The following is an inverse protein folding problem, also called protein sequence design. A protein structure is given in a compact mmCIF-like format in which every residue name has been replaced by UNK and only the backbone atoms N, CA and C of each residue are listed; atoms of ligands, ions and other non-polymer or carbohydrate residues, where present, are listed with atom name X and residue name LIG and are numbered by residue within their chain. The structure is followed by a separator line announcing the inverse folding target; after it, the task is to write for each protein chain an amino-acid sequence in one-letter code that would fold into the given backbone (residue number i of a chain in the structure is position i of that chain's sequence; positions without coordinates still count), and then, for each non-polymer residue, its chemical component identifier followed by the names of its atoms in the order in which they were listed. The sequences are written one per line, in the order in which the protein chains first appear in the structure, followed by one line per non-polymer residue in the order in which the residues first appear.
data_IF_608787710502
#
_entry.id   IF_608787710502
#
_cell.length_a   1.000
_cell.length_b   1.000
_cell.length_c   1.000
_cell.angle_alpha   90.00
_cell.angle_beta   90.00
_cell.angle_gamma   90.00
#
_symmetry.space_group_name_H-M   'P 1'
#
loop_
_entity.id
_entity.type
_entity.pdbx_description
1 polymer ?
#
# COMPACT_ATOMS: atom_id res chain seq x y z
N UNK A 1 28.67 -0.75 -8.92
CA UNK A 1 27.99 0.51 -9.48
C UNK A 1 26.83 0.10 -10.15
N UNK A 2 25.91 0.52 -8.84
CA UNK A 2 24.18 0.55 -9.66
C UNK A 2 23.71 1.01 -10.65
N UNK A 3 23.37 0.60 -11.62
CA UNK A 3 23.23 1.08 -13.11
C UNK A 3 21.83 0.82 -12.96
N UNK A 4 21.81 2.25 -12.19
CA UNK A 4 20.26 2.82 -12.47
C UNK A 4 19.60 3.20 -13.54
N UNK A 5 19.92 3.26 -14.87
CA UNK A 5 19.62 3.76 -16.12
C UNK A 5 19.51 2.53 -16.99
N UNK A 6 20.33 1.44 -16.63
CA UNK A 6 19.92 0.13 -17.17
C UNK A 6 18.58 -0.13 -16.93
N UNK A 7 18.37 -0.44 -15.33
CA UNK A 7 17.53 -0.46 -15.10
C UNK A 7 15.97 0.34 -14.92
N UNK A 8 16.18 1.49 -15.56
CA UNK A 8 15.36 2.58 -15.82
C UNK A 8 14.90 1.86 -17.45
N UNK A 9 15.63 1.47 -18.28
CA UNK A 9 16.01 1.86 -19.21
C UNK A 9 15.20 0.04 -19.65
N UNK A 10 15.05 -1.37 -18.43
CA UNK A 10 14.33 -1.76 -18.81
C UNK A 10 12.77 -1.85 -17.88
N UNK A 11 12.95 -0.38 -17.58
CA UNK A 11 11.00 -0.38 -17.11
C UNK A 11 10.91 0.29 -18.37
N UNK A 12 11.40 0.84 -19.09
CA UNK A 12 10.94 1.59 -19.74
C UNK A 12 10.23 0.41 -21.40
N UNK A 13 11.42 -0.68 -21.28
CA UNK A 13 10.92 -1.56 -22.39
C UNK A 13 9.91 -2.25 -22.46
N UNK A 14 9.42 -2.62 -20.90
CA UNK A 14 8.74 -3.14 -19.50
C UNK A 14 7.17 -2.57 -19.95
N UNK A 15 7.07 -1.22 -20.10
CA UNK A 15 6.32 -0.57 -19.96
C UNK A 15 5.81 -0.53 -21.61
N UNK A 16 6.51 -0.05 -22.62
CA UNK A 16 6.47 -0.89 -24.30
C UNK A 16 5.65 -1.83 -24.20
N UNK A 17 6.30 -2.82 -24.13
CA UNK A 17 6.34 -4.48 -24.42
C UNK A 17 4.99 -4.72 -24.17
N UNK A 18 4.26 -4.36 -22.89
CA UNK A 18 3.20 -4.41 -22.59
C UNK A 18 1.77 -3.52 -22.73
N UNK A 19 2.11 -2.27 -23.99
CA UNK A 19 1.11 -1.59 -23.97
C UNK A 19 0.65 -0.49 -22.89
N UNK A 20 1.60 -0.09 -22.11
CA UNK A 20 1.31 0.65 -21.25
C UNK A 20 1.81 2.22 -21.88
N UNK A 21 1.23 3.58 -21.34
CA UNK A 21 1.35 4.57 -21.79
C UNK A 21 2.10 5.44 -20.71
N UNK A 22 1.87 5.01 -19.49
CA UNK A 22 2.40 5.44 -18.34
C UNK A 22 2.21 4.67 -17.19
N UNK A 23 3.43 4.67 -16.59
CA UNK A 23 3.65 3.80 -15.56
C UNK A 23 3.97 4.66 -14.29
N UNK A 24 2.49 4.68 -13.60
CA UNK A 24 3.02 5.21 -11.58
C UNK A 24 3.23 4.50 -10.49
N UNK A 25 4.34 5.27 -9.89
CA UNK A 25 5.29 4.72 -9.34
C UNK A 25 5.23 5.74 -7.69
N UNK A 26 4.49 5.36 -6.86
CA UNK A 26 4.88 6.81 -5.67
C UNK A 26 5.95 5.82 -5.12
N UNK A 27 6.24 6.34 -4.26
CA UNK A 27 7.11 6.26 -2.86
C UNK A 27 6.16 5.26 -1.89
N UNK A 28 6.15 4.64 -1.89
CA UNK A 28 4.68 3.96 -0.92
C UNK A 28 5.24 1.85 -0.91
N UNK A 29 4.70 1.20 0.00
CA UNK A 29 5.06 -0.01 0.17
C UNK A 29 3.54 -0.74 0.39
N UNK A 30 3.31 -1.91 0.54
CA UNK A 30 1.98 -2.91 0.54
C UNK A 30 0.98 -2.14 1.54
N UNK A 31 1.22 -1.41 2.42
CA UNK A 31 0.45 -0.87 4.00
C UNK A 31 0.25 0.65 3.45
N UNK A 32 0.74 1.00 2.72
CA UNK A 32 1.04 2.48 2.67
C UNK A 32 1.51 3.30 3.74
N UNK A 33 2.73 2.76 4.32
CA UNK A 33 3.99 3.54 5.13
C UNK A 33 4.59 4.96 4.34
N UNK A 34 4.74 5.67 5.55
CA UNK A 34 5.16 7.13 5.39
C UNK A 34 6.75 6.91 5.00
N UNK A 35 7.21 5.90 5.92
CA UNK A 35 8.59 4.99 5.28
C UNK A 35 9.26 3.66 4.64
N UNK A 36 8.70 3.42 3.85
CA UNK A 36 8.88 2.30 3.35
C UNK A 36 10.06 1.46 3.46
N UNK A 37 10.17 0.35 3.82
CA UNK A 37 11.54 -0.45 3.73
C UNK A 37 12.47 0.33 2.29
N UNK A 38 13.47 -0.16 2.37
CA UNK A 38 14.34 0.21 1.15
C UNK A 38 13.86 -0.90 -0.16
N UNK A 39 13.40 -2.37 0.13
CA UNK A 39 13.14 -3.11 -0.39
C UNK A 39 11.99 -2.35 -1.47
N UNK A 40 10.98 -1.70 -0.59
CA UNK A 40 10.12 -1.65 -1.18
C UNK A 40 10.18 0.31 -1.96
N UNK A 41 11.33 0.94 -2.01
CA UNK A 41 12.14 2.52 -2.40
C UNK A 41 12.23 2.24 -3.81
N UNK A 42 11.11 1.83 -4.73
CA UNK A 42 11.57 1.57 -6.23
C UNK A 42 11.93 2.93 -6.78
N UNK A 43 11.63 4.36 -6.58
CA UNK A 43 12.30 5.62 -6.99
C UNK A 43 13.63 5.49 -6.53
N UNK A 44 14.47 5.08 -5.58
CA UNK A 44 15.69 5.23 -5.17
C UNK A 44 15.90 4.09 -6.28
N UNK A 45 15.96 2.82 -6.17
CA UNK A 45 16.20 1.56 -6.92
C UNK A 45 16.36 2.33 -8.56
N UNK A 46 15.19 2.95 -8.94
CA UNK A 46 15.05 2.90 -10.35
C UNK A 46 16.28 4.33 -11.01
N UNK A 47 16.41 5.60 -10.04
CA UNK A 47 16.61 6.74 -10.32
C UNK A 47 18.10 7.17 -9.41
N UNK A 48 18.59 6.91 -8.45
CA UNK A 48 18.85 6.93 -7.33
C UNK A 48 18.98 7.95 -6.30
N UNK A 49 17.48 8.46 -6.79
CA UNK A 49 16.86 9.45 -5.17
C UNK A 49 16.41 8.77 -4.26
N UNK A 50 17.14 9.56 -2.61
CA UNK A 50 17.17 8.88 -1.84
C UNK A 50 16.23 9.89 -0.92
N UNK A 51 15.44 10.62 -1.05
CA UNK A 51 14.51 11.43 -0.71
C UNK A 51 13.55 10.74 -0.32
N UNK A 52 12.66 11.20 0.91
CA UNK A 52 11.27 10.47 1.64
C UNK A 52 10.72 11.20 0.66
N UNK A 53 10.12 11.62 -0.28
CA UNK A 53 9.27 12.12 -0.80
C UNK A 53 9.06 12.20 -2.50
N UNK A 54 8.99 11.41 -3.14
CA UNK A 54 8.97 10.91 -4.41
C UNK A 54 7.73 10.27 -5.32
N UNK A 55 7.41 10.69 -6.55
CA UNK A 55 6.54 10.05 -6.93
C UNK A 55 7.17 9.90 -8.75
N UNK A 56 7.15 8.45 -9.32
CA UNK A 56 7.68 8.82 -10.76
C UNK A 56 6.40 7.98 -11.39
N UNK A 57 6.79 9.14 -13.01
CA UNK A 57 5.57 8.25 -14.02
C UNK A 57 7.05 8.21 -15.29
N UNK A 58 6.94 6.57 -15.46
CA UNK A 58 7.33 6.43 -16.51
C UNK A 58 6.53 6.06 -18.00
N UNK A 59 7.02 6.44 -18.41
CA UNK A 59 7.07 6.40 -20.33
C UNK A 59 7.80 5.67 -20.94
N UNK A 60 7.27 4.68 -21.88
CA UNK A 60 8.34 3.85 -22.87
C UNK A 60 9.41 4.94 -23.36
N UNK A 61 9.49 6.27 -23.20
CA UNK A 61 10.93 7.32 -23.73
C UNK A 61 11.41 7.87 -22.80
N UNK A 62 10.56 8.24 -21.34
CA UNK A 62 10.14 9.28 -20.43
C UNK A 62 10.39 8.75 -19.23
N UNK A 63 11.20 9.58 -18.20
CA UNK A 63 10.92 9.42 -17.15
C UNK A 63 10.59 10.84 -16.10
N UNK A 64 9.47 11.18 -15.08
CA UNK A 64 9.39 12.39 -14.80
C UNK A 64 8.86 12.10 -13.44
N UNK A 65 10.07 12.85 -12.39
CA UNK A 65 10.23 12.60 -11.07
C UNK A 65 9.30 13.72 -10.24
N UNK A 66 9.07 13.81 -9.37
CA UNK A 66 8.47 14.83 -8.51
C UNK A 66 8.76 14.49 -7.23
N UNK A 67 9.13 15.62 -6.62
CA UNK A 67 9.27 16.06 -5.09
C UNK A 67 8.62 17.28 -4.72
N UNK A 68 9.23 17.46 -3.44
CA UNK A 68 8.76 18.74 -2.54
C UNK A 68 10.01 19.65 -2.60
N UNK A 69 9.75 21.01 -2.22
CA UNK A 69 10.90 21.77 -1.85
C UNK A 69 12.26 21.75 -1.30
N UNK A 70 11.57 20.59 -0.07
CA UNK A 70 12.66 19.70 1.07
C UNK A 70 14.05 19.06 0.14
N UNK A 71 13.51 18.27 -0.99
CA UNK A 71 14.12 17.64 -2.16
C UNK A 71 14.69 18.31 -3.05
N UNK A 72 14.46 19.61 -3.44
CA UNK A 72 14.72 20.46 -4.97
C UNK A 72 16.13 20.03 -4.90
N UNK A 73 17.46 20.30 -3.99
CA UNK A 73 18.63 20.56 -4.39
C UNK A 73 19.25 19.02 -4.38
N UNK A 74 19.18 18.24 -3.26
CA UNK A 74 19.37 16.80 -3.28
C UNK A 74 18.71 16.26 -4.75
N UNK A 75 17.58 16.22 -5.46
CA UNK A 75 16.97 15.80 -6.39
C UNK A 75 17.84 15.79 -7.39
N UNK A 76 18.38 17.30 -7.57
CA UNK A 76 19.33 18.00 -8.68
C UNK A 76 20.50 17.32 -8.87
N UNK A 77 21.09 16.90 -7.80
CA UNK A 77 22.53 16.09 -7.45
C UNK A 77 22.46 15.03 -7.71
N UNK A 78 21.33 14.03 -7.22
CA UNK A 78 21.14 12.26 -7.42
C UNK A 78 20.79 12.18 -8.82
N UNK A 79 20.35 13.13 -9.14
CA UNK A 79 19.43 13.06 -10.82
C UNK A 79 20.38 12.87 -11.91
N UNK A 80 21.81 13.88 -11.46
CA UNK A 80 22.91 14.54 -12.43
C UNK A 80 23.40 13.36 -13.41
N UNK A 81 23.20 13.66 -14.71
CA UNK A 81 23.58 12.34 -15.45
C UNK A 81 22.42 11.45 -16.44
N UNK A 82 21.43 11.73 -15.44
CA UNK A 82 19.93 10.77 -15.65
C UNK A 82 19.55 11.08 -16.46
N UNK A 83 18.49 10.54 -17.25
CA UNK A 83 17.21 10.73 -18.24
C UNK A 83 15.77 11.04 -17.35
N UNK A 84 16.42 11.16 -16.20
CA UNK A 84 15.17 11.86 -15.67
C UNK A 84 14.69 13.02 -15.36
N UNK A 85 13.28 13.55 -16.07
CA UNK A 85 12.45 15.09 -15.82
C UNK A 85 12.55 15.12 -14.47
N UNK A 86 13.20 16.12 -13.69
CA UNK A 86 12.98 16.62 -11.99
C UNK A 86 11.70 17.79 -12.30
N UNK A 87 10.67 17.37 -11.66
CA UNK A 87 9.36 18.08 -11.67
C UNK A 87 9.32 18.64 -9.89
N UNK A 88 9.97 20.36 -10.41
CA UNK A 88 9.53 20.66 -8.63
C UNK A 88 8.23 20.81 -8.29
N UNK A 89 7.57 20.49 -7.42
CA UNK A 89 6.06 20.53 -6.95
C UNK A 89 6.27 21.78 -6.40
N UNK A 90 5.00 22.32 -6.80
CA UNK A 90 4.33 23.39 -6.50
C UNK A 90 5.21 24.99 -6.45
N UNK A 91 5.93 24.65 -7.70
CA UNK A 91 5.80 25.65 -8.17
C UNK A 91 5.46 26.27 -9.30
N UNK A 92 5.40 27.34 -9.75
CA UNK A 92 4.75 28.18 -10.68
C UNK A 92 4.78 27.40 -11.78
N UNK A 93 3.96 26.79 -12.71
CA UNK A 93 4.02 26.39 -13.91
C UNK A 93 4.31 24.88 -14.39
N UNK A 94 4.92 24.19 -13.25
CA UNK A 94 5.23 22.80 -13.38
C UNK A 94 3.54 22.54 -12.47
N UNK A 95 3.07 21.18 -13.27
CA UNK A 95 1.91 20.60 -12.80
C UNK A 95 2.44 19.70 -11.95
N UNK A 96 1.19 19.10 -11.31
CA UNK A 96 0.92 18.10 -10.24
C UNK A 96 0.77 16.56 -11.36
N UNK A 97 0.99 15.89 -10.47
CA UNK A 97 0.42 14.58 -11.45
C UNK A 97 -0.50 14.21 -12.00
N UNK A 98 -1.69 14.25 -11.63
CA UNK A 98 -3.07 14.26 -11.76
C UNK A 98 -3.05 15.71 -13.08
N UNK A 99 -2.73 16.87 -12.94
CA UNK A 99 -2.41 17.81 -14.01
C UNK A 99 -2.23 17.25 -15.01
N UNK A 100 -0.93 16.72 -14.97
CA UNK A 100 0.21 16.13 -15.96
C UNK A 100 -0.06 14.83 -16.69
N UNK A 101 -1.05 14.37 -16.24
CA UNK A 101 -1.56 12.86 -16.73
C UNK A 101 -2.58 13.01 -17.94
N UNK A 102 -3.61 14.60 -16.97
CA UNK A 102 -4.80 15.01 -17.92
C UNK A 102 -4.38 15.33 -18.85
N UNK A 103 -3.38 16.19 -18.80
CA UNK A 103 -2.61 16.82 -20.02
C UNK A 103 -1.57 16.16 -21.24
N UNK A 104 -1.82 14.92 -20.80
CA UNK A 104 -0.70 14.17 -21.76
C UNK A 104 -1.06 13.14 -21.94
N UNK A 105 -2.29 12.19 -21.74
CA UNK A 105 -2.68 11.31 -22.04
C UNK A 105 -3.78 11.54 -23.29
N UNK A 106 -3.55 10.52 -23.99
CA UNK A 106 -4.20 10.26 -25.14
C UNK A 106 -5.73 9.59 -24.63
N UNK A 107 -6.48 9.34 -25.50
CA UNK A 107 -8.52 8.70 -25.67
C UNK A 107 -8.36 7.31 -25.19
N UNK A 108 -7.54 6.38 -25.33
CA UNK A 108 -7.31 4.95 -25.43
C UNK A 108 -6.15 4.72 -24.78
N UNK A 109 -5.16 5.44 -24.10
CA UNK A 109 -4.17 5.44 -23.27
C UNK A 109 -4.11 4.97 -22.32
N UNK A 110 -2.98 3.81 -21.44
CA UNK A 110 -2.96 3.02 -20.34
C UNK A 110 -2.59 3.74 -19.50
N UNK A 111 -2.84 3.98 -17.93
CA UNK A 111 -2.71 4.22 -17.31
C UNK A 111 -2.50 3.06 -16.08
N UNK A 112 -0.91 2.27 -15.86
CA UNK A 112 -0.67 1.28 -15.21
C UNK A 112 0.14 1.36 -14.03
N UNK A 113 0.19 0.77 -12.56
CA UNK A 113 0.86 0.11 -11.45
C UNK A 113 0.69 -0.86 -10.63
N UNK A 114 1.51 -1.04 -10.16
CA UNK A 114 1.50 -1.78 -8.98
C UNK A 114 0.47 -1.81 -8.21
N UNK A 115 -0.78 -2.50 -8.01
CA UNK A 115 -2.04 -2.71 -7.33
C UNK A 115 -1.99 -2.71 -6.06
N UNK A 116 -0.44 -3.20 -5.51
CA UNK A 116 -0.14 -3.58 -4.03
C UNK A 116 0.39 -2.61 -3.15
N UNK A 117 0.89 -1.23 -4.31
CA UNK A 117 1.59 -0.51 -3.84
C UNK A 117 0.66 1.15 -3.93
N UNK A 118 -0.41 1.24 -4.21
CA UNK A 118 -1.22 2.01 -4.52
C UNK A 118 -2.77 1.82 -4.09
N UNK A 119 -2.68 3.20 -2.85
CA UNK A 119 -4.14 2.83 -2.16
C UNK A 119 -5.53 3.14 -3.11
N UNK A 120 -6.67 2.58 -2.04
CA UNK A 120 -7.99 2.88 -2.59
C UNK A 120 -8.19 4.56 -3.18
N UNK A 121 -7.22 5.42 -2.52
CA UNK A 121 -7.80 6.53 -2.17
C UNK A 121 -7.58 7.22 -3.82
N UNK A 122 -6.34 7.07 -4.31
CA UNK A 122 -5.66 7.44 -5.44
C UNK A 122 -5.94 6.68 -6.30
N UNK A 123 -6.48 5.37 -6.14
CA UNK A 123 -6.68 4.50 -7.29
C UNK A 123 -7.94 5.32 -7.82
N UNK A 124 -9.07 5.15 -7.15
CA UNK A 124 -10.51 5.95 -7.16
C UNK A 124 -9.93 7.88 -7.89
N UNK A 125 -8.73 8.05 -7.46
CA UNK A 125 -8.55 9.95 -7.90
C UNK A 125 -8.16 9.47 -9.24
N UNK A 126 -7.67 8.94 -9.76
CA UNK A 126 -7.36 8.46 -11.01
C UNK A 126 -8.08 7.64 -11.96
N UNK A 127 -8.83 6.87 -11.17
CA UNK A 127 -10.03 6.53 -11.73
C UNK A 127 -10.92 7.55 -12.13
N UNK A 128 -11.76 8.49 -11.88
CA UNK A 128 -12.21 9.38 -11.50
C UNK A 128 -11.64 10.77 -12.81
N UNK A 129 -10.46 10.25 -13.23
CA UNK A 129 -10.22 11.14 -14.25
C UNK A 129 -10.10 10.73 -15.47
N UNK A 130 -9.72 9.38 -15.25
CA UNK A 130 -9.71 8.94 -16.83
C UNK A 130 -10.68 8.41 -17.18
N UNK A 131 -12.26 8.70 -16.30
CA UNK A 131 -13.41 8.65 -16.23
C UNK A 131 -14.40 9.97 -17.26
N UNK A 132 -13.89 11.10 -16.88
CA UNK A 132 -13.88 12.20 -17.88
C UNK A 132 -13.75 12.34 -18.98
N UNK A 133 -14.49 13.52 -19.74
CA UNK A 133 -14.06 13.78 -21.23
C UNK A 133 -14.58 12.56 -22.02
N UNK A 134 -15.27 11.40 -21.72
CA UNK A 134 -15.45 10.37 -22.20
C UNK A 134 -14.88 9.60 -23.33
N UNK A 135 -13.79 9.78 -22.88
CA UNK A 135 -12.26 8.71 -22.81
C UNK A 135 -12.26 7.34 -22.82
N UNK A 136 -11.84 6.85 -23.65
CA UNK A 136 -11.74 5.37 -23.23
C UNK A 136 -10.35 4.45 -22.62
N UNK A 137 -10.07 5.90 -21.71
CA UNK A 137 -8.60 5.39 -20.88
C UNK A 137 -8.80 4.33 -20.16
N UNK A 138 -7.53 3.56 -19.34
CA UNK A 138 -7.50 2.39 -18.83
C UNK A 138 -6.68 2.30 -17.62
N UNK A 139 -7.29 1.70 -16.51
CA UNK A 139 -6.34 1.47 -15.75
C UNK A 139 -5.73 -0.01 -15.68
N UNK A 140 -4.39 -0.65 -15.12
CA UNK A 140 -4.18 -1.59 -15.33
C UNK A 140 -3.42 -2.25 -13.84
N UNK A 141 -3.87 -2.68 -13.15
CA UNK A 141 -3.08 -3.29 -12.36
C UNK A 141 -1.92 -4.52 -12.40
N UNK A 142 -0.78 -4.14 -12.62
CA UNK A 142 0.21 -5.06 -13.16
C UNK A 142 1.38 -4.41 -12.76
N UNK A 143 2.57 -5.40 -11.76
CA UNK A 143 3.70 -5.40 -11.37
C UNK A 143 4.61 -5.08 -12.66
N UNK A 144 5.38 -4.52 -12.79
CA UNK A 144 6.59 -4.34 -13.63
C UNK A 144 8.10 -4.57 -13.27
N UNK A 145 8.07 -4.44 -11.79
CA UNK A 145 9.33 -4.46 -11.11
C UNK A 145 9.48 -5.83 -10.27
N UNK A 146 10.09 -6.68 -10.68
CA UNK A 146 10.38 -8.16 -9.57
C UNK A 146 11.25 -6.98 -8.40
N UNK A 147 10.79 -7.06 -6.94
CA UNK A 147 11.23 -6.55 -6.05
C UNK A 147 11.60 -7.86 -4.98
N UNK A 148 11.04 -9.05 -5.36
CA UNK A 148 11.28 -10.37 -4.69
C UNK A 148 12.89 -11.16 -4.78
N UNK A 149 13.72 -10.21 -5.71
CA UNK A 149 14.92 -10.04 -5.79
C UNK A 149 16.06 -9.02 -4.61
N UNK A 150 15.47 -8.24 -4.27
CA UNK A 150 15.62 -7.04 -3.01
C UNK A 150 15.72 -8.21 -1.92
N UNK A 151 16.72 -8.40 -1.91
CA UNK A 151 17.52 -8.63 -0.34
C UNK A 151 16.81 -8.13 1.10
N UNK A 152 15.50 -9.09 1.60
CA UNK A 152 15.10 -8.22 2.95
C UNK A 152 16.37 -8.46 4.23
N UNK A 153 16.53 -7.64 5.02
CA UNK A 153 16.96 -7.31 5.98
C UNK A 153 16.33 -8.14 6.72
N UNK A 154 17.04 -9.05 7.62
CA UNK A 154 16.29 -10.00 8.36
C UNK A 154 15.86 -9.33 9.52
N UNK A 155 14.49 -9.43 9.55
CA UNK A 155 13.84 -8.47 10.53
C UNK A 155 13.50 -9.50 12.24
N UNK A 156 13.57 -8.36 12.89
CA UNK A 156 13.39 -9.68 14.25
C UNK A 156 12.29 -10.30 14.94
N UNK A 157 12.12 -11.01 15.90
CA UNK A 157 10.57 -11.73 15.99
C UNK A 157 9.73 -10.50 16.83
N UNK A 158 8.50 -10.82 16.51
CA UNK A 158 7.43 -9.87 16.94
C UNK A 158 7.15 -10.29 18.34
N UNK A 159 7.33 -9.05 19.16
CA UNK A 159 7.37 -9.12 20.89
C UNK A 159 5.90 -8.24 21.09
N UNK A 160 5.43 -8.85 22.23
CA UNK A 160 4.51 -8.26 23.46
C UNK A 160 4.28 -7.12 23.82
N UNK A 161 3.96 -6.06 23.96
CA UNK A 161 3.67 -5.36 24.61
C UNK A 161 3.05 -4.92 25.43
N UNK A 162 3.36 -5.35 26.76
CA UNK A 162 2.40 -6.00 28.00
C UNK A 162 1.01 -4.55 28.03
N UNK A 163 0.36 -4.67 28.95
CA UNK A 163 -1.08 -3.97 29.49
C UNK A 163 -0.19 -2.93 30.31
N UNK A 164 0.41 -3.11 31.29
CA UNK A 164 1.08 -1.99 31.78
C UNK A 164 1.87 -0.76 30.95
N UNK A 165 1.71 -1.14 30.04
CA UNK A 165 2.67 0.01 28.71
C UNK A 165 1.78 0.33 28.12
N UNK A 166 0.80 -0.11 27.57
CA UNK A 166 -0.26 -0.04 26.26
C UNK A 166 -1.68 0.23 27.22
N UNK A 167 -1.48 0.31 28.35
CA UNK A 167 -3.16 0.81 29.05
C UNK A 167 -4.37 0.09 29.05
N UNK A 168 -4.16 -1.00 27.74
CA UNK A 168 -5.39 -1.32 27.95
C UNK A 168 -5.15 -2.83 26.91
N UNK A 169 -5.89 -3.86 27.18
CA UNK A 169 -5.74 -5.37 26.49
C UNK A 169 -6.13 -5.05 25.35
N UNK A 170 -5.56 -6.02 24.24
CA UNK A 170 -6.35 -6.55 23.02
C UNK A 170 -7.05 -6.29 22.93
N UNK A 171 -7.74 -7.61 23.54
CA UNK A 171 -9.57 -7.86 23.66
C UNK A 171 -10.46 -7.14 24.04
N UNK A 172 -9.85 -6.19 25.14
CA UNK A 172 -10.82 -4.51 24.76
C UNK A 172 -10.73 -3.78 23.83
N UNK A 173 -10.10 -3.33 23.32
CA UNK A 173 -9.47 -2.93 21.62
C UNK A 173 -10.69 -3.70 20.65
N UNK A 174 -10.29 -5.07 20.45
CA UNK A 174 -10.71 -5.50 19.47
C UNK A 174 -12.37 -5.12 19.68
N UNK A 175 -13.16 -5.57 21.22
CA UNK A 175 -14.56 -5.05 21.29
C UNK A 175 -14.89 -4.04 21.19
N UNK A 176 -13.94 -2.95 21.37
CA UNK A 176 -14.17 -1.07 21.28
C UNK A 176 -14.62 -1.13 19.65
N UNK A 177 -13.83 -1.46 18.81
CA UNK A 177 -14.01 -1.84 17.33
C UNK A 177 -15.17 -2.45 16.83
N UNK A 178 -15.94 -3.24 17.45
CA UNK A 178 -17.04 -4.27 17.50
C UNK A 178 -18.09 -3.48 17.58
N UNK A 179 -17.80 -2.82 18.85
CA UNK A 179 -19.00 -1.74 19.19
C UNK A 179 -19.02 -0.28 18.39
N UNK A 180 -18.07 0.14 17.55
CA UNK A 180 -18.69 0.85 16.72
C UNK A 180 -19.62 1.08 15.82
N UNK A 181 -20.24 2.57 15.87
CA UNK A 181 -21.48 2.92 14.63
C UNK A 181 -21.12 2.40 13.32
N UNK A 182 -20.11 2.52 12.60
CA UNK A 182 -19.71 2.20 11.49
C UNK A 182 -19.77 0.66 11.28
N UNK A 183 -18.94 0.07 12.31
CA UNK A 183 -18.79 -1.15 12.43
C UNK A 183 -20.15 -2.14 12.40
N UNK A 184 -21.20 -1.51 13.07
CA UNK A 184 -22.44 -2.35 13.07
C UNK A 184 -23.33 -2.19 11.80
N UNK A 185 -22.68 -1.79 10.86
CA UNK A 185 -23.30 -1.73 9.82
C UNK A 185 -22.57 -2.47 8.91
N UNK A 186 -21.19 -3.06 9.42
CA UNK A 186 -20.51 -4.06 8.20
C UNK A 186 -20.51 -5.20 8.77
N UNK A 187 -20.16 -6.56 8.27
CA UNK A 187 -19.65 -7.71 8.89
C UNK A 187 -18.38 -7.92 8.99
N UNK A 188 -17.34 -7.09 9.08
CA UNK A 188 -15.88 -7.30 9.23
C UNK A 188 -15.19 -5.74 8.88
N UNK A 189 -13.80 -5.97 9.40
CA UNK A 189 -13.63 -5.00 8.97
C UNK A 189 -11.89 -5.47 8.56
N UNK A 190 -11.40 -4.56 7.29
CA UNK A 190 -9.52 -5.14 7.16
C UNK A 190 -8.95 -3.69 7.65
N UNK A 191 -7.57 -4.27 8.27
CA UNK A 191 -6.82 -3.60 9.27
C UNK A 191 -5.77 -3.16 8.38
N UNK A 192 -5.23 -2.33 7.40
CA UNK A 192 -3.57 -2.87 6.45
C UNK A 192 -2.88 -1.88 7.22
N UNK A 193 -3.30 -0.37 7.97
CA UNK A 193 -2.27 0.17 8.53
C UNK A 193 -1.47 -0.71 9.65
N UNK A 194 0.24 -0.68 9.63
CA UNK A 194 0.87 -1.48 10.49
C UNK A 194 0.86 -0.97 11.84
N UNK A 195 0.56 0.60 12.01
CA UNK A 195 0.72 0.88 13.61
C UNK A 195 -0.71 0.37 14.06
N UNK A 196 -1.87 0.47 13.30
CA UNK A 196 -3.43 0.19 13.84
C UNK A 196 -3.44 -1.33 14.29
N UNK A 197 -2.11 -2.26 13.38
CA UNK A 197 -2.70 -3.55 13.60
C UNK A 197 -2.32 -3.68 14.88
N UNK A 198 -0.45 -3.32 14.91
CA UNK A 198 0.19 -3.25 16.18
C UNK A 198 -0.52 -2.81 17.67
N UNK A 199 -1.24 -1.78 17.17
CA UNK A 199 -1.84 -0.83 18.42
C UNK A 199 -3.00 -1.92 19.02
N UNK A 200 -3.78 -2.79 17.84
CA UNK A 200 -5.08 -3.38 17.77
C UNK A 200 -4.78 -4.72 19.06
N UNK A 201 -3.73 -4.88 18.59
CA UNK A 201 -2.93 -6.70 19.16
C UNK A 201 -2.15 -6.38 20.03
N UNK A 202 -1.70 -4.89 20.35
CA UNK A 202 -0.89 -4.71 21.54
C UNK A 202 1.16 -5.76 21.41
N UNK A 203 0.76 -5.99 19.67
CA UNK A 203 2.49 -6.33 19.02
C UNK A 203 3.18 -5.20 18.48
N UNK A 204 4.41 -5.29 18.53
CA UNK A 204 5.38 -4.53 18.17
C UNK A 204 6.68 -5.14 17.35
N UNK A 205 7.16 -4.77 16.11
CA UNK A 205 8.18 -5.61 15.30
C UNK A 205 9.46 -3.95 14.83
N UNK A 206 9.89 -4.95 14.15
CA UNK A 206 11.14 -3.57 13.30
C UNK A 206 11.26 -3.57 12.32
N UNK A 207 10.37 -4.06 11.41
CA UNK A 207 9.72 -3.99 9.48
C UNK A 207 10.01 -3.33 8.95
N UNK A 208 10.18 -1.65 9.65
CA UNK A 208 10.54 -0.37 8.91
C UNK A 208 11.26 0.51 10.53
N UNK A 209 12.03 1.10 9.57
CA UNK A 209 13.19 1.77 10.42
C UNK A 209 12.53 2.89 11.16
N UNK A 210 13.32 3.01 12.70
CA UNK A 210 12.20 4.07 13.80
C UNK A 210 10.52 3.96 13.85
N UNK A 211 9.80 2.98 13.44
CA UNK A 211 8.68 2.50 13.41
C UNK A 211 8.74 1.18 13.97
N UNK A 212 7.86 0.72 15.32
CA UNK A 212 8.11 -0.50 15.82
C UNK A 212 7.00 -1.38 15.15
N UNK A 213 6.74 -1.45 14.21
CA UNK A 213 5.93 -2.30 13.28
C UNK A 213 6.31 -3.49 12.55
N UNK A 214 5.61 -4.34 12.37
CA UNK A 214 5.60 -5.34 11.50
C UNK A 214 4.57 -5.94 10.12
N UNK A 215 5.22 -6.21 9.24
CA UNK A 215 4.74 -6.33 8.10
C UNK A 215 2.90 -7.24 8.11
N UNK A 216 1.84 -7.18 8.20
CA UNK A 216 0.74 -7.37 8.20
C UNK A 216 -0.72 -7.40 8.49
N UNK A 217 -1.66 -8.03 7.71
CA UNK A 217 -2.84 -7.55 8.02
C UNK A 217 -3.73 -8.29 8.72
N UNK A 218 -4.92 -7.46 9.02
CA UNK A 218 -5.64 -8.01 10.11
C UNK A 218 -7.44 -7.46 10.07
N UNK A 219 -7.59 -9.04 9.81
CA UNK A 219 -9.27 -8.62 9.33
C UNK A 219 -9.93 -9.28 10.87
N UNK A 220 -10.85 -8.42 11.45
CA UNK A 220 -12.17 -8.79 12.53
C UNK A 220 -13.32 -8.45 11.74
N UNK A 221 -13.93 -9.71 12.35
CA UNK A 221 -15.32 -10.33 11.71
C UNK A 221 -15.97 -10.23 13.46
N UNK A 222 -17.46 -10.32 13.08
CA UNK A 222 -18.45 -9.95 14.53
C UNK A 222 -17.81 -11.62 15.01
N UNK A 223 -16.78 -12.48 14.96
CA UNK A 223 -16.56 -13.64 15.42
C UNK A 223 -14.81 -13.78 15.26
N UNK A 224 -14.66 -13.88 14.13
CA UNK A 224 -13.59 -14.39 14.17
C UNK A 224 -12.02 -13.00 14.20
N UNK A 225 -10.96 -13.28 14.33
CA UNK A 225 -9.84 -12.03 14.43
C UNK A 225 -9.13 -12.85 13.92
N UNK A 226 -8.26 -12.61 12.52
CA UNK A 226 -7.32 -13.33 11.74
C UNK A 226 -6.30 -12.04 11.35
N UNK A 227 -5.12 -12.53 11.67
CA UNK A 227 -3.57 -11.44 11.43
C UNK A 227 -2.79 -12.79 10.33
N UNK A 228 -2.70 -11.84 9.50
CA UNK A 228 -1.91 -12.22 8.43
C UNK A 228 -0.52 -11.75 8.38
N UNK A 229 0.50 -12.68 8.70
CA UNK A 229 1.58 -12.35 9.31
C UNK A 229 2.45 -13.43 8.38
N UNK A 230 4.45 -12.88 8.70
CA UNK A 230 5.31 -13.85 8.89
C UNK A 230 5.54 -14.67 10.09
N UNK A 231 4.64 -16.25 9.90
CA UNK A 231 4.21 -17.11 11.25
C UNK A 231 5.84 -17.06 11.58
N UNK A 232 7.03 -17.64 11.01
CA UNK A 232 7.99 -18.13 12.10
C UNK A 232 8.58 -16.91 12.72
N UNK A 233 7.84 -15.23 12.69
CA UNK A 233 8.06 -14.41 14.05
C UNK A 233 7.57 -14.42 14.59
N UNK A 234 6.36 -14.94 14.97
CA UNK A 234 5.34 -14.71 15.59
C UNK A 234 5.64 -16.08 16.82
N UNK A 235 6.28 -16.66 17.09
CA UNK A 235 6.78 -17.79 17.88
C UNK A 235 6.81 -17.33 19.10
N UNK A 236 7.53 -16.27 19.59
CA UNK A 236 7.07 -15.25 21.15
C UNK A 236 5.98 -15.28 21.57
N UNK A 237 4.93 -14.59 20.89
CA UNK A 237 3.43 -14.44 21.10
C UNK A 237 2.35 -15.58 20.63
N UNK A 238 3.06 -16.44 20.14
CA UNK A 238 2.05 -17.66 19.79
C UNK A 238 0.97 -17.58 20.50
N UNK A 239 1.41 -17.92 21.78
CA UNK A 239 0.25 -18.37 22.69
C UNK A 239 -0.42 -17.21 23.28
N UNK A 240 0.47 -16.26 23.28
CA UNK A 240 -0.63 -14.54 23.47
C UNK A 240 -1.76 -14.21 22.52
N UNK A 241 -1.46 -14.94 21.26
CA UNK A 241 -2.42 -14.94 19.82
C UNK A 241 -3.56 -15.55 20.31
N UNK A 242 -3.33 -17.17 20.90
CA UNK A 242 -4.11 -18.25 21.00
C UNK A 242 -4.99 -17.92 22.22
N UNK A 243 -4.41 -17.45 22.71
CA UNK A 243 -4.97 -17.08 24.38
C UNK A 243 -5.95 -15.66 23.90
N UNK A 244 -6.14 -14.55 23.38
CA UNK A 244 -7.10 -13.80 22.67
C UNK A 244 -7.70 -14.18 21.67
N UNK A 245 -7.77 -15.26 21.12
CA UNK A 245 -8.60 -16.09 19.71
C UNK A 245 -7.95 -15.42 18.63
N UNK A 246 -7.37 -15.14 18.51
CA UNK A 246 -6.48 -14.40 17.36
C UNK A 246 -6.14 -15.32 16.65
N UNK A 247 -6.31 -15.51 15.20
CA UNK A 247 -6.33 -16.76 14.00
C UNK A 247 -4.88 -16.34 13.25
N UNK A 248 -4.12 -17.10 13.22
CA UNK A 248 -3.01 -16.90 11.98
C UNK A 248 -2.34 -17.43 11.27
N UNK A 249 -2.68 -16.46 10.04
CA UNK A 249 -2.21 -17.15 8.19
C UNK A 249 -0.94 -17.04 7.85
N UNK A 250 -0.58 -17.34 7.30
CA UNK A 250 0.56 -16.68 6.09
C UNK A 250 0.59 -15.06 5.77
N UNK A 251 1.41 -14.27 5.72
CA UNK A 251 1.15 -12.71 5.03
C UNK A 251 0.27 -12.63 3.70
N UNK A 252 0.31 -13.43 2.42
CA UNK A 252 -0.27 -13.95 1.32
C UNK A 252 -1.41 -14.13 0.95
N UNK A 253 -1.82 -15.08 1.92
CA UNK A 253 -2.77 -15.71 2.14
C UNK A 253 -4.23 -14.64 2.24
N UNK A 254 -4.60 -13.52 2.84
CA UNK A 254 -5.06 -12.75 2.54
C UNK A 254 -6.05 -12.75 1.48
N UNK A 255 -4.64 -12.39 0.38
CA UNK A 255 -5.59 -12.37 -1.36
C UNK A 255 -6.25 -13.74 -1.79
N UNK A 256 -5.96 -14.73 -1.05
CA UNK A 256 -6.37 -16.01 -1.81
C UNK A 256 -7.59 -16.11 -1.18
N UNK A 257 -7.75 -15.85 0.63
CA UNK A 257 -8.85 -15.76 1.44
C UNK A 257 -10.09 -14.77 1.02
N UNK A 258 -9.75 -13.44 0.31
CA UNK A 258 -10.76 -12.32 -0.01
C UNK A 258 -11.24 -13.14 -1.40
N UNK A 259 -10.45 -14.33 -1.89
CA UNK A 259 -11.25 -14.79 -2.88
C UNK A 259 -12.26 -15.88 -2.79
N UNK A 260 -11.96 -16.69 -1.71
CA UNK A 260 -12.99 -17.94 -0.86
C UNK A 260 -14.34 -17.43 -0.96
N UNK A 261 -15.21 -18.37 -0.95
CA UNK A 261 -16.86 -17.38 -0.52
C UNK A 261 -16.60 -18.53 0.38
N UNK A 262 -16.62 -19.05 0.97
CA UNK A 262 -16.26 -20.27 2.55
C UNK A 262 -15.66 -18.91 3.63
N UNK A 263 -15.29 -17.63 3.20
CA UNK A 263 -14.14 -16.75 4.23
C UNK A 263 -15.69 -15.93 4.21
N UNK A 264 -16.89 -15.54 3.41
CA UNK A 264 -17.50 -14.97 3.65
C UNK A 264 -18.68 -15.75 3.89
N UNK A 265 -19.03 -17.00 4.47
CA UNK A 265 -20.13 -18.10 4.51
C UNK A 265 -21.16 -18.24 3.71
N UNK A 266 -20.62 -18.01 2.28
CA UNK A 266 -21.38 -17.85 1.13
C UNK A 266 -23.37 -16.91 1.49
N UNK A 267 -22.92 -16.08 2.00
CA UNK A 267 -23.86 -14.30 1.64
C UNK A 267 -23.51 -13.53 0.55
N UNK A 268 -24.74 -13.35 -0.23
CA UNK A 268 -24.70 -13.07 -1.03
C UNK A 268 -24.08 -11.51 -1.52
N UNK A 269 -23.85 -10.84 -0.20
CA UNK A 269 -23.71 -9.65 -0.38
C UNK A 269 -22.70 -9.40 1.11
N UNK A 270 -21.34 -9.73 1.44
CA UNK A 270 -20.46 -9.39 2.62
C UNK A 270 -20.45 -7.97 2.36
N UNK A 271 -20.61 -7.11 3.73
CA UNK A 271 -19.75 -5.28 4.00
C UNK A 271 -18.56 -5.67 4.64
N UNK A 272 -17.45 -5.10 4.53
CA UNK A 272 -16.34 -4.79 4.50
C UNK A 272 -16.29 -3.24 4.90
N UNK A 273 -15.18 -3.15 5.62
CA UNK A 273 -14.59 -1.47 6.03
C UNK A 273 -13.63 -2.01 5.94
N UNK A 274 -13.27 -0.69 5.66
CA UNK A 274 -12.32 -0.62 5.04
C UNK A 274 -11.40 1.13 5.23
N UNK A 275 -10.55 1.14 5.66
CA UNK A 275 -9.40 2.70 5.26
C UNK A 275 -8.86 2.59 3.96
N UNK A 276 -9.31 3.50 3.29
CA UNK A 276 -9.06 3.89 1.96
C UNK A 276 -7.65 4.45 1.78
N UNK A 277 -7.36 5.32 2.45
CA UNK A 277 -5.55 5.81 3.01
C UNK A 277 -4.62 4.81 2.75
N UNK A 278 -4.79 4.05 3.39
CA UNK A 278 -4.02 2.68 3.87
C UNK A 278 -3.55 0.99 2.86
N UNK A 279 -5.28 0.28 2.42
CA UNK A 279 -5.87 -0.28 2.00
C UNK A 279 -5.41 -0.53 0.40
N UNK A 280 -4.65 -1.45 -0.08
CA UNK A 280 -3.91 -1.05 -1.41
C UNK A 280 -5.03 -1.51 -2.53
N UNK A 281 -4.69 -0.94 -3.76
CA UNK A 281 -5.85 -1.64 -4.78
C UNK A 281 -5.82 -2.91 -5.47
N UNK A 282 -5.02 -3.84 -4.81
CA UNK A 282 -5.15 -5.07 -5.46
C UNK A 282 -6.01 -6.36 -4.19
N UNK A 283 -6.18 -4.96 -2.95
CA UNK A 283 -6.38 -6.15 -1.67
C UNK A 283 -8.46 -5.34 -2.54
N UNK A 284 -8.61 -4.08 -2.67
CA UNK A 284 -9.61 -3.58 -3.30
C UNK A 284 -10.88 -4.15 -4.14
N UNK A 285 -9.80 -4.18 -5.52
CA UNK A 285 -10.20 -4.67 -7.07
C UNK A 285 -10.95 -6.22 -6.13
N UNK A 286 -10.44 -6.90 -5.63
CA UNK A 286 -10.67 -8.20 -5.17
C UNK A 286 -12.02 -8.55 -4.35
N UNK A 287 -12.60 -6.58 -3.48
CA UNK A 287 -13.55 -7.42 -2.74
C UNK A 287 -14.38 -6.84 -3.72
N UNK A 288 -14.18 -6.12 -4.99
CA UNK A 288 -15.05 -5.36 -5.51
C UNK A 288 -16.49 -6.50 -6.29
N UNK A 289 -16.39 -7.26 -6.30
CA UNK A 289 -17.36 -9.12 -6.77
C UNK A 289 -18.71 -9.14 -5.89
N UNK A 290 -18.64 -9.37 -5.02
CA UNK A 290 -19.42 -9.64 -3.71
C UNK A 290 -19.58 -9.02 -2.37
N UNK A 291 -18.66 -8.16 -2.40
CA UNK A 291 -18.51 -6.94 -1.19
C UNK A 291 -18.75 -5.47 -1.23
N UNK A 292 -19.99 -4.88 -0.39
CA UNK A 292 -20.28 -3.80 -0.36
C UNK A 292 -18.61 -3.30 0.13
N UNK A 293 -18.23 -2.27 0.11
CA UNK A 293 -17.03 -1.43 1.16
C UNK A 293 -18.02 -0.72 1.64
N UNK A 294 -17.17 -0.25 3.12
CA UNK A 294 -17.90 1.00 3.63
C UNK A 294 -16.65 1.83 4.20
N UNK A 295 -16.46 2.84 3.44
CA UNK A 295 -15.17 3.56 4.12
C UNK A 295 -15.33 4.39 5.02
N UNK A 296 -14.37 4.56 6.33
CA UNK A 296 -14.77 5.20 7.22
C UNK A 296 -13.39 6.05 7.44
N UNK A 297 -13.62 7.17 7.39
CA UNK A 297 -12.31 7.91 7.73
C UNK A 297 -11.77 7.93 9.33
N UNK A 298 -12.37 6.71 9.99
CA UNK A 298 -11.94 6.84 11.51
C UNK A 298 -12.14 5.26 11.55
N UNK A 299 -10.88 4.54 11.48
CA UNK A 299 -10.07 3.04 11.79
C UNK A 299 -9.07 3.68 12.05
N UNK A 300 -8.54 2.81 13.70
CA UNK A 300 -8.69 3.07 14.61
C UNK A 300 -7.84 4.40 15.20
N UNK A 301 -7.27 4.92 14.68
CA UNK A 301 -6.27 6.45 15.11
C UNK A 301 -7.12 7.55 15.74
N UNK A 302 -9.17 7.06 15.34
CA UNK A 302 -9.39 8.39 15.61
C UNK A 302 -10.50 7.65 16.74
N UNK A 303 -10.28 6.57 17.18
CA UNK A 303 -11.40 5.72 18.10
C UNK A 303 -10.37 5.53 19.28
#
# INVERSE_FOLDING_TARGET
MYDYKDRLLQLQKAVRDNGIDFYYIPLSDYHNSEIPNYRFNLIEYLTGFTGSNGTLIVTSDKAYMWTDGRYFIQAEIELEGSDVILMKQGLKGVPGVVEFLEANMGSEDVLAFDGKVVNVDTYKKYNDILLRHDMNRRICDVNLVNRDDLDDVGYSNVWLLSDEYSGESAVSKINRIREDEDYKKADGVIISNLCDIAWTLNLRGDDINHVKVFYSYLVITKRDVILYANKTRLKEVEEYLEDIGVEVRDYNDIYSDLLDSGFYRSRSIYKMLIDAKSLNTSLYTLLNEKIEVLSSDSIPSSL
#
